data_IF_138191866860
#
_entry.id   IF_138191866860
#
_cell.length_a   1.000
_cell.length_b   1.000
_cell.length_c   1.000
_cell.angle_alpha   90.00
_cell.angle_beta   90.00
_cell.angle_gamma   90.00
#
_symmetry.space_group_name_H-M   'P 1'
#
loop_
_entity.id
_entity.type
_entity.pdbx_description
1 polymer ?
#
# COMPACT_ATOMS: atom_id res chain seq x y z
N UNK A 1 1.43 -70.55 -7.16
CA UNK A 1 2.17 -69.63 -7.48
C UNK A 1 1.58 -68.89 -8.45
N UNK A 2 1.24 -69.04 -9.32
CA UNK A 2 0.53 -67.98 -10.67
C UNK A 2 0.05 -66.98 -10.07
N UNK A 3 -1.47 -68.08 -9.09
CA UNK A 3 -2.66 -67.31 -9.03
C UNK A 3 -2.01 -65.92 -7.64
N UNK A 4 -1.29 -66.54 -6.49
CA UNK A 4 -0.17 -65.42 -5.76
C UNK A 4 0.54 -64.68 -6.47
N UNK A 5 1.07 -64.58 -7.40
CA UNK A 5 1.37 -63.45 -7.96
C UNK A 5 0.44 -62.24 -8.69
N UNK A 6 -0.52 -63.07 -9.60
CA UNK A 6 -1.72 -62.21 -10.15
C UNK A 6 -2.26 -61.46 -8.99
N UNK A 7 -2.21 -62.30 -7.92
CA UNK A 7 -3.01 -61.09 -6.72
C UNK A 7 -2.32 -59.61 -6.52
N UNK A 8 -1.01 -60.59 -5.92
CA UNK A 8 -0.35 -59.10 -5.71
C UNK A 8 0.02 -58.57 -6.63
N UNK A 9 0.10 -58.29 -7.79
CA UNK A 9 0.31 -57.63 -9.01
C UNK A 9 -1.19 -56.52 -8.76
N UNK A 10 -2.18 -57.41 -8.84
CA UNK A 10 -3.54 -56.46 -8.54
C UNK A 10 -3.57 -55.22 -7.57
N UNK A 11 -3.11 -56.49 -6.38
CA UNK A 11 -2.97 -55.36 -5.40
C UNK A 11 -2.20 -54.23 -5.41
N UNK A 12 -1.00 -54.39 -5.82
CA UNK A 12 -0.05 -53.10 -6.22
C UNK A 12 -0.78 -52.08 -7.19
N UNK A 13 -1.75 -51.98 -8.01
CA UNK A 13 -1.85 -51.53 -9.02
C UNK A 13 -2.99 -50.84 -7.92
N UNK A 14 -3.67 -51.58 -7.24
CA UNK A 14 -4.72 -50.98 -6.47
C UNK A 14 -4.42 -50.17 -5.24
N UNK A 15 -3.18 -50.20 -4.83
CA UNK A 15 -2.89 -49.78 -4.06
C UNK A 15 -1.68 -48.18 -4.69
N UNK A 16 -1.59 -48.46 -6.40
CA UNK A 16 -0.47 -47.42 -6.79
C UNK A 16 -1.94 -46.41 -6.89
N UNK A 17 -3.10 -46.87 -7.55
CA UNK A 17 -4.18 -46.47 -7.89
C UNK A 17 -4.63 -45.66 -6.61
N UNK A 18 -5.32 -45.91 -5.25
CA UNK A 18 -5.86 -45.00 -4.29
C UNK A 18 -4.19 -44.42 -3.85
N UNK A 19 -2.81 -44.74 -4.09
CA UNK A 19 -2.12 -43.65 -3.97
C UNK A 19 -1.94 -42.42 -4.65
N UNK A 20 -2.28 -42.65 -5.77
CA UNK A 20 -2.30 -41.43 -6.51
C UNK A 20 -3.49 -40.34 -6.71
N UNK A 21 -5.03 -41.28 -5.98
CA UNK A 21 -5.87 -40.75 -5.96
C UNK A 21 -5.62 -39.61 -5.06
N UNK A 22 -5.44 -40.03 -4.06
CA UNK A 22 -5.16 -39.49 -2.08
C UNK A 22 -3.93 -38.69 -2.63
N UNK A 23 -2.95 -39.11 -3.63
CA UNK A 23 -1.64 -37.87 -4.09
C UNK A 23 -2.52 -36.69 -4.93
N UNK A 24 -3.38 -36.79 -5.80
CA UNK A 24 -3.67 -35.88 -6.71
C UNK A 24 -5.05 -34.88 -5.62
N UNK A 25 -5.65 -35.75 -4.55
CA UNK A 25 -6.56 -35.12 -3.50
C UNK A 25 -6.08 -34.35 -2.62
N UNK A 26 -5.00 -34.67 -1.53
CA UNK A 26 -3.88 -34.17 -0.72
C UNK A 26 -2.67 -33.65 -1.30
N UNK A 27 -2.07 -34.15 -1.85
CA UNK A 27 -0.70 -33.66 -2.28
C UNK A 27 -0.58 -32.45 -3.13
N UNK A 28 -1.84 -31.84 -3.89
CA UNK A 28 -1.71 -30.44 -4.50
C UNK A 28 -1.45 -29.61 -2.88
N UNK A 29 -1.69 -29.73 -2.13
CA UNK A 29 -1.83 -29.05 -0.78
C UNK A 29 -3.52 -28.40 -0.84
N UNK A 30 -4.07 -29.03 0.36
CA UNK A 30 -4.85 -28.49 0.99
C UNK A 30 -4.50 -27.27 1.01
N UNK A 31 -5.23 -26.08 0.04
CA UNK A 31 -5.50 -24.71 -0.62
C UNK A 31 -6.11 -24.24 0.94
N UNK A 32 -5.01 -24.12 1.77
CA UNK A 32 -5.05 -23.21 3.12
C UNK A 32 -5.81 -22.27 2.90
N UNK A 33 -6.89 -21.98 3.57
CA UNK A 33 -7.85 -21.21 3.62
C UNK A 33 -6.43 -19.97 3.83
N UNK A 34 -6.03 -18.89 3.28
CA UNK A 34 -4.84 -18.16 3.46
C UNK A 34 -4.82 -17.65 4.80
N UNK A 35 -4.00 -18.75 5.63
CA UNK A 35 -3.70 -18.05 7.02
C UNK A 35 -3.63 -16.87 7.41
N UNK A 36 -4.68 -16.14 7.78
CA UNK A 36 -4.80 -14.77 7.95
C UNK A 36 -3.88 -13.52 7.48
N UNK A 37 -4.06 -12.98 6.63
CA UNK A 37 -3.27 -12.33 5.88
C UNK A 37 -3.02 -10.94 6.51
N UNK A 38 -3.02 -10.97 8.16
CA UNK A 38 -2.39 -9.90 9.26
C UNK A 38 -0.76 -10.01 9.48
N UNK A 39 0.05 -10.57 8.96
CA UNK A 39 0.98 -10.57 9.07
C UNK A 39 2.03 -10.80 8.11
N UNK A 40 1.76 -10.93 7.07
CA UNK A 40 2.64 -9.90 5.62
C UNK A 40 4.00 -9.46 6.88
N UNK A 41 4.98 -10.44 6.75
CA UNK A 41 6.62 -9.49 7.42
C UNK A 41 7.22 -8.36 6.66
N UNK A 42 5.99 -7.68 5.82
CA UNK A 42 6.25 -6.44 4.99
C UNK A 42 5.89 -5.19 5.76
N UNK A 43 6.79 -5.30 6.92
CA UNK A 43 6.45 -3.99 8.00
C UNK A 43 7.55 -3.30 7.40
N UNK A 44 7.51 -2.91 6.11
CA UNK A 44 7.52 -1.16 6.31
C UNK A 44 7.75 -0.17 7.43
N UNK A 45 8.85 0.44 7.40
CA UNK A 45 9.20 1.12 8.57
C UNK A 45 7.71 2.43 8.89
N UNK A 46 6.67 2.88 9.84
CA UNK A 46 5.86 3.62 9.08
C UNK A 46 6.26 4.96 8.84
N UNK A 47 7.76 5.24 9.36
CA UNK A 47 8.43 6.46 8.77
C UNK A 47 9.87 6.26 9.27
N UNK A 48 10.27 6.71 7.98
CA UNK A 48 11.86 6.36 7.78
C UNK A 48 12.58 5.84 6.63
N UNK A 49 11.31 5.27 5.42
CA UNK A 49 11.62 4.23 4.84
C UNK A 49 13.04 4.92 4.03
N UNK A 50 14.17 3.55 4.30
CA UNK A 50 15.27 3.48 3.48
C UNK A 50 15.42 2.87 1.94
N UNK A 51 16.46 2.62 1.29
CA UNK A 51 16.84 1.40 0.24
C UNK A 51 16.64 0.06 0.94
N UNK A 52 17.60 0.02 1.62
CA UNK A 52 17.71 -1.08 2.28
C UNK A 52 16.04 -2.04 2.59
N UNK A 53 15.31 -1.17 3.72
CA UNK A 53 13.87 -1.45 3.86
C UNK A 53 13.37 -2.24 2.57
N UNK A 54 13.19 -1.54 1.86
CA UNK A 54 12.88 -1.48 0.42
C UNK A 54 13.18 -2.96 -0.01
N UNK A 55 14.57 -3.26 -0.34
CA UNK A 55 15.06 -4.64 -0.26
C UNK A 55 14.97 -5.75 0.69
N UNK A 56 14.61 -5.48 1.72
CA UNK A 56 14.37 -6.81 2.73
C UNK A 56 12.86 -7.00 2.36
N UNK A 57 11.57 -6.33 1.54
CA UNK A 57 10.27 -6.88 1.34
C UNK A 57 10.19 -8.13 0.98
N UNK A 58 9.31 -8.81 1.42
CA UNK A 58 9.09 -10.34 1.29
C UNK A 58 7.42 -10.42 0.75
N UNK A 59 7.70 -11.14 -0.11
CA UNK A 59 6.29 -11.05 -1.42
C UNK A 59 5.87 -12.38 -1.11
N UNK A 60 4.27 -12.86 -1.21
CA UNK A 60 3.87 -14.51 -1.09
C UNK A 60 3.71 -14.78 -2.43
N UNK A 61 4.10 -15.69 -3.34
CA UNK A 61 3.66 -16.07 -4.89
C UNK A 61 2.53 -16.60 -4.64
N UNK A 62 1.56 -16.13 -5.69
CA UNK A 62 0.24 -16.21 -6.34
C UNK A 62 0.60 -17.02 -7.54
N UNK A 63 -0.44 -17.90 -8.36
CA UNK A 63 -0.37 -18.66 -9.31
C UNK A 63 -0.96 -17.75 -10.48
N UNK A 64 -1.57 -16.71 -10.37
CA UNK A 64 -2.12 -15.58 -11.25
C UNK A 64 -1.43 -14.05 -10.35
N UNK A 65 0.15 -14.17 -10.92
CA UNK A 65 0.68 -13.35 -9.71
C UNK A 65 1.24 -12.23 -10.96
N UNK A 66 1.93 -11.07 -10.31
CA UNK A 66 3.00 -10.44 -11.38
C UNK A 66 4.25 -10.91 -11.38
N UNK A 67 4.78 -10.71 -12.85
CA UNK A 67 6.48 -11.52 -13.34
C UNK A 67 7.17 -11.18 -12.25
N UNK A 68 7.75 -12.13 -11.11
CA UNK A 68 8.63 -11.51 -9.95
C UNK A 68 9.80 -11.15 -10.90
N UNK A 69 10.56 -11.11 -11.92
CA UNK A 69 11.44 -10.61 -12.22
C UNK A 69 11.06 -9.24 -12.71
N UNK A 70 9.70 -8.78 -13.09
CA UNK A 70 9.34 -7.61 -13.22
C UNK A 70 8.79 -6.39 -12.04
N UNK A 71 8.47 -7.30 -11.17
CA UNK A 71 8.33 -7.00 -9.45
C UNK A 71 9.92 -6.37 -9.10
N UNK A 72 10.69 -7.47 -8.90
CA UNK A 72 12.39 -7.57 -8.51
C UNK A 72 12.65 -6.06 -9.27
N UNK A 73 12.79 -6.15 -10.58
CA UNK A 73 13.58 -4.80 -11.19
C UNK A 73 13.07 -3.69 -10.38
N UNK A 74 11.46 -3.45 -10.42
CA UNK A 74 11.08 -2.19 -9.91
C UNK A 74 10.76 -1.92 -8.62
N UNK A 75 11.25 -3.33 -7.86
CA UNK A 75 11.58 -2.54 -6.26
C UNK A 75 13.08 -2.13 -6.19
N UNK A 76 13.94 -2.74 -6.81
CA UNK A 76 15.90 -2.55 -7.16
C UNK A 76 15.39 -1.20 -7.67
N UNK A 77 14.73 -0.67 -8.74
CA UNK A 77 14.61 0.76 -8.86
C UNK A 77 14.05 1.77 -7.78
N UNK A 78 12.94 1.37 -7.32
CA UNK A 78 12.67 2.50 -5.96
C UNK A 78 13.42 2.26 -5.06
N UNK A 79 13.90 1.23 -4.39
CA UNK A 79 14.97 1.01 -3.39
C UNK A 79 15.92 2.12 -3.74
N UNK A 80 16.85 2.32 -4.92
CA UNK A 80 17.57 3.46 -5.85
C UNK A 80 16.94 4.86 -5.61
N UNK A 81 15.88 4.61 -5.99
CA UNK A 81 15.49 6.27 -5.37
C UNK A 81 15.27 6.79 -4.31
N UNK A 82 14.99 6.10 -3.35
CA UNK A 82 14.62 6.22 -2.02
C UNK A 82 16.08 6.67 -1.33
N UNK A 83 17.15 6.09 -1.57
CA UNK A 83 18.32 6.75 -1.32
C UNK A 83 19.15 7.70 -2.02
N UNK A 84 18.81 8.10 -3.02
CA UNK A 84 19.05 9.44 -3.80
C UNK A 84 18.63 10.73 -3.18
N UNK A 85 16.93 9.97 -2.67
CA UNK A 85 16.19 10.78 -2.17
C UNK A 85 16.46 11.68 -0.78
N UNK A 86 16.87 10.17 0.01
CA UNK A 86 17.28 10.60 1.19
C UNK A 86 18.75 11.09 1.23
N UNK A 87 19.60 11.17 0.49
CA UNK A 87 20.87 11.75 0.43
C UNK A 87 20.47 12.74 0.28
N UNK A 88 19.61 13.73 -0.74
CA UNK A 88 19.30 14.86 -1.29
C UNK A 88 18.71 16.11 0.41
N UNK A 89 18.55 15.20 1.12
CA UNK A 89 17.40 15.69 2.32
C UNK A 89 18.36 15.72 3.60
N UNK A 90 19.31 14.69 3.29
CA UNK A 90 20.56 14.74 4.29
C UNK A 90 21.34 16.07 4.22
N UNK A 91 21.85 16.36 2.48
CA UNK A 91 22.61 17.45 2.30
C UNK A 91 21.87 18.88 2.52
N UNK A 92 20.46 18.98 2.13
CA UNK A 92 19.77 20.10 2.41
C UNK A 92 19.87 20.27 3.90
N UNK A 93 19.51 19.44 4.62
CA UNK A 93 19.61 19.42 6.78
C UNK A 93 21.27 19.79 6.88
N UNK A 94 22.61 19.42 6.29
CA UNK A 94 23.43 19.88 6.71
C UNK A 94 23.51 21.23 6.27
N UNK A 95 23.48 21.77 5.03
CA UNK A 95 23.31 23.36 4.77
C UNK A 95 22.78 24.44 6.01
N UNK A 96 21.07 23.83 5.69
CA UNK A 96 20.52 24.51 6.96
C UNK A 96 21.50 24.61 8.12
N UNK A 97 21.80 23.83 8.59
CA UNK A 97 22.62 23.42 9.92
C UNK A 97 23.89 24.12 10.02
N UNK A 98 24.72 24.20 8.68
CA UNK A 98 26.11 25.38 8.78
C UNK A 98 25.03 26.59 8.20
N UNK A 99 24.47 26.30 7.89
CA UNK A 99 23.68 28.77 7.57
C UNK A 99 23.41 29.04 9.03
N UNK A 100 22.89 28.22 9.89
CA UNK A 100 22.85 28.76 11.28
C UNK A 100 21.88 29.56 11.24
N UNK A 101 20.36 29.54 10.66
CA UNK A 101 19.58 30.37 10.99
C UNK A 101 18.84 29.32 11.90
N UNK A 102 18.70 29.30 12.93
CA UNK A 102 17.95 29.08 14.18
C UNK A 102 16.67 29.76 13.80
N UNK A 103 15.58 28.89 13.83
CA UNK A 103 14.20 29.31 13.17
C UNK A 103 13.98 30.03 14.75
N UNK A 104 13.75 31.19 14.93
CA UNK A 104 13.41 32.24 15.81
C UNK A 104 12.78 31.50 15.99
N UNK A 105 12.20 30.56 17.79
CA UNK A 105 10.86 30.88 18.72
C UNK A 105 10.47 31.68 18.77
N UNK A 106 9.11 31.60 17.70
CA UNK A 106 8.03 32.68 17.15
C UNK A 106 7.38 32.48 18.76
N UNK A 107 8.40 33.89 19.32
CA UNK A 107 7.78 34.91 20.63
C UNK A 107 7.03 35.43 19.64
N UNK A 108 5.59 35.18 19.36
CA UNK A 108 4.49 36.18 19.80
C UNK A 108 4.57 36.90 20.83
N UNK A 109 5.27 37.98 20.10
CA UNK A 109 5.19 39.21 21.25
C UNK A 109 3.42 39.16 21.87
N UNK A 110 3.49 38.99 22.78
CA UNK A 110 1.98 39.09 23.57
C UNK A 110 1.92 40.99 23.26
N UNK A 111 1.28 41.08 21.92
CA UNK A 111 0.62 42.52 22.16
C UNK A 111 -0.65 42.20 22.10
N UNK A 112 -1.42 41.79 23.51
CA UNK A 112 -2.76 42.17 23.43
C UNK A 112 -2.80 43.69 24.00
N UNK A 113 -2.88 44.86 23.25
CA UNK A 113 -3.32 45.91 23.60
C UNK A 113 -3.43 46.76 22.58
N UNK A 114 -4.54 47.36 22.30
CA UNK A 114 -4.71 48.92 21.36
C UNK A 114 -4.73 48.28 19.39
N UNK A 115 -6.10 47.84 18.89
CA UNK A 115 -6.34 49.21 18.29
C UNK A 115 -8.11 48.66 17.57
N UNK A 116 -8.84 49.21 18.64
CA UNK A 116 -10.04 48.91 18.35
C UNK A 116 -10.92 49.95 17.45
N UNK A 117 -10.67 49.93 16.67
CA UNK A 117 -11.02 51.20 14.92
C UNK A 117 -11.04 50.67 14.03
N UNK A 118 -11.20 49.61 13.30
CA UNK A 118 -11.59 49.36 12.23
C UNK A 118 -12.77 48.68 11.43
N UNK A 119 -13.71 49.21 11.36
CA UNK A 119 -14.96 49.04 10.57
C UNK A 119 -14.78 48.10 9.12
N UNK A 120 -13.73 47.87 8.63
CA UNK A 120 -13.40 47.07 7.25
C UNK A 120 -12.89 45.60 7.28
N UNK A 121 -12.90 44.78 8.54
CA UNK A 121 -13.14 43.40 8.57
C UNK A 121 -14.38 42.95 8.59
N UNK A 122 -15.67 43.76 9.11
CA UNK A 122 -16.80 42.86 9.50
C UNK A 122 -17.18 42.36 8.09
N UNK A 123 -16.67 42.57 7.10
CA UNK A 123 -17.59 42.69 5.45
C UNK A 123 -17.09 41.00 4.81
N UNK A 124 -15.98 40.64 5.21
CA UNK A 124 -15.27 39.44 4.61
C UNK A 124 -15.57 37.92 5.35
N UNK A 125 -16.06 38.39 7.34
CA UNK A 125 -15.62 37.15 7.60
C UNK A 125 -17.43 36.41 7.74
N UNK A 126 -18.15 37.82 6.74
CA UNK A 126 -20.39 36.75 6.71
C UNK A 126 -19.94 36.07 5.47
N UNK A 127 -18.45 35.62 4.82
CA UNK A 127 -19.00 34.73 3.81
C UNK A 127 -18.27 33.22 3.34
N UNK A 128 -17.83 32.95 4.80
CA UNK A 128 -17.70 31.53 5.07
C UNK A 128 -17.90 30.94 6.42
N UNK A 129 -19.53 31.44 6.14
CA UNK A 129 -20.51 30.43 6.88
C UNK A 129 -20.97 29.16 6.54
N UNK A 130 -20.36 28.46 6.77
CA UNK A 130 -20.74 27.03 6.29
C UNK A 130 -21.84 26.59 6.46
N UNK A 131 -22.52 26.00 5.38
CA UNK A 131 -23.67 24.96 5.17
C UNK A 131 -23.53 23.72 4.94
N UNK A 132 -23.64 22.43 6.15
CA UNK A 132 -24.01 21.37 5.61
C UNK A 132 -23.72 20.90 4.77
N UNK A 133 -23.24 19.55 4.70
CA UNK A 133 -23.39 19.04 3.39
C UNK A 133 -24.41 17.84 3.28
N UNK A 134 -25.69 18.18 3.48
CA UNK A 134 -26.64 16.87 2.79
C UNK A 134 -27.94 17.90 2.11
N UNK A 135 -28.17 18.09 0.76
CA UNK A 135 -29.31 17.59 0.08
C UNK A 135 -28.76 16.76 -1.11
N UNK A 136 -29.18 15.68 -0.96
CA UNK A 136 -29.13 14.58 -2.35
C UNK A 136 -30.82 15.23 -2.65
N UNK A 137 -30.52 15.37 -4.01
CA UNK A 137 -31.77 15.24 -4.78
C UNK A 137 -32.39 16.37 -5.29
N UNK A 138 -32.00 16.74 -6.98
CA UNK A 138 -32.99 17.07 -7.77
C UNK A 138 -32.66 17.31 -9.40
N UNK A 139 -32.90 16.10 -10.75
CA UNK A 139 -32.74 17.26 -11.50
C UNK A 139 -31.44 16.86 -13.06
N UNK A 140 -31.29 16.29 -13.55
CA UNK A 140 -32.24 16.19 -14.77
C UNK A 140 -31.67 17.13 -15.90
N UNK A 141 -30.85 16.42 -17.17
CA UNK A 141 -30.92 17.06 -18.46
C UNK A 141 -29.23 17.02 -18.43
N UNK A 142 -29.30 16.77 -20.42
CA UNK A 142 -30.46 17.73 -21.49
C UNK A 142 -30.57 16.29 -22.37
N UNK A 143 -31.68 16.33 -22.92
CA UNK A 143 -32.41 15.98 -24.53
C UNK A 143 -31.11 16.31 -25.69
N UNK A 144 -30.60 14.96 -26.20
CA UNK A 144 -29.99 15.60 -27.60
C UNK A 144 -30.73 16.24 -28.51
N UNK A 145 -30.84 17.14 -29.31
CA UNK A 145 -31.44 17.61 -30.40
C UNK A 145 -30.86 17.28 -32.09
N UNK A 146 -31.26 16.41 -32.29
CA UNK A 146 -30.97 16.11 -33.62
C UNK A 146 -30.64 16.96 -34.85
N UNK A 147 -29.74 17.35 -35.52
CA UNK A 147 -30.04 19.02 -36.92
C UNK A 147 -29.70 17.60 -37.85
N UNK A 148 -30.66 17.50 -38.85
CA UNK A 148 -30.39 17.49 -39.95
C UNK A 148 -31.64 18.28 -41.01
#
# INVERSE_FOLDING_TARGET
MQTLLLYLLIMALVAGAVFAIVWFVFGRGEDLPPVETDTTLTRLPTVGISGDDVRALRFMQTFRGYKQSEVDWALARLAREVDDLRTVIARLRERESKTGVTPAATNVPDAAAEDADNPENSREQAVYGDPDPNSATREAGPSMSSDR
#
